data_IF_630402137179
#
_entry.id   IF_630402137179
#
_cell.length_a   1.000
_cell.length_b   1.000
_cell.length_c   1.000
_cell.angle_alpha   90.00
_cell.angle_beta   90.00
_cell.angle_gamma   90.00
#
_symmetry.space_group_name_H-M   'P 1'
#
loop_
_entity.id
_entity.type
_entity.pdbx_description
1 polymer ?
#
# COMPACT_ATOMS: atom_id res chain seq x y z
N UNK A 1 -13.65 31.36 -17.27
CA UNK A 1 -13.91 30.16 -16.53
C UNK A 1 -13.71 28.22 -17.31
N UNK A 2 -12.80 27.57 -16.43
CA UNK A 2 -12.37 26.44 -17.29
C UNK A 2 -13.33 25.47 -17.11
N UNK A 3 -14.21 24.41 -18.15
CA UNK A 3 -15.13 23.62 -18.14
C UNK A 3 -14.81 22.69 -16.95
N UNK A 4 -15.96 22.34 -16.00
CA UNK A 4 -15.73 21.70 -14.99
C UNK A 4 -15.70 20.12 -15.76
N UNK A 5 -14.84 19.21 -15.93
CA UNK A 5 -14.74 18.05 -16.54
C UNK A 5 -15.25 16.91 -15.30
N UNK A 6 -16.36 15.84 -15.39
CA UNK A 6 -16.94 14.73 -15.03
C UNK A 6 -15.70 14.14 -15.00
N UNK A 7 -14.87 13.27 -14.11
CA UNK A 7 -14.01 12.07 -13.77
C UNK A 7 -14.69 11.45 -13.43
N UNK A 8 -15.11 10.06 -13.81
CA UNK A 8 -15.16 8.63 -12.73
C UNK A 8 -14.07 7.93 -12.90
N UNK A 9 -13.36 6.87 -11.46
CA UNK A 9 -12.65 5.86 -11.36
C UNK A 9 -13.60 4.91 -12.02
N UNK A 10 -12.90 3.45 -12.12
CA UNK A 10 -12.91 2.32 -12.44
C UNK A 10 -11.48 1.10 -12.35
N UNK A 11 -12.15 0.31 -11.41
CA UNK A 11 -11.06 -0.97 -11.20
C UNK A 11 -11.25 -1.91 -11.94
N UNK A 12 -10.14 -2.38 -12.99
CA UNK A 12 -9.85 -3.08 -14.06
C UNK A 12 -8.75 -4.21 -13.72
N UNK A 13 -9.10 -5.71 -13.62
CA UNK A 13 -8.23 -6.87 -13.26
C UNK A 13 -6.84 -6.27 -14.41
N UNK A 14 -5.63 -6.75 -13.56
CA UNK A 14 -4.33 -6.10 -14.76
C UNK A 14 -4.36 -7.22 -15.56
N UNK A 15 -3.92 -7.01 -16.72
CA UNK A 15 -3.10 -8.32 -17.86
C UNK A 15 -4.39 -9.29 -18.33
N UNK A 16 -5.34 -8.54 -18.32
CA UNK A 16 -6.83 -9.01 -19.60
C UNK A 16 -7.00 -8.69 -20.18
N UNK A 17 -5.68 -8.26 -21.68
CA UNK A 17 -5.44 -8.07 -23.07
C UNK A 17 -6.37 -6.35 -23.30
N UNK A 18 -6.73 -5.12 -22.59
CA UNK A 18 -7.43 -4.54 -22.85
C UNK A 18 -5.63 -3.40 -22.94
N UNK A 19 -6.11 -3.13 -24.37
CA UNK A 19 -4.63 -2.42 -25.10
C UNK A 19 -4.47 -1.09 -24.31
N UNK A 20 -5.17 -0.50 -24.28
CA UNK A 20 -4.70 0.93 -23.42
C UNK A 20 -4.24 0.97 -21.67
N UNK A 21 -4.79 0.10 -21.01
CA UNK A 21 -4.38 -0.30 -20.43
C UNK A 21 -2.21 -0.99 -20.04
N UNK A 22 -2.40 -2.19 -21.17
CA UNK A 22 -1.32 -2.78 -21.27
C UNK A 22 -0.02 -1.70 -21.83
N UNK A 23 -0.45 -0.61 -23.14
CA UNK A 23 0.66 0.30 -23.50
C UNK A 23 0.58 1.35 -22.01
N UNK A 24 -0.44 1.45 -20.60
CA UNK A 24 0.50 2.33 -19.25
C UNK A 24 1.40 1.79 -18.97
N UNK A 25 0.87 0.25 -18.77
CA UNK A 25 1.88 -0.67 -17.88
C UNK A 25 3.43 -0.94 -18.47
N UNK A 26 3.31 -1.17 -19.68
CA UNK A 26 4.36 -1.34 -20.43
C UNK A 26 5.58 0.30 -20.42
N UNK A 27 4.61 1.35 -20.46
CA UNK A 27 5.37 2.41 -20.72
C UNK A 27 5.68 3.20 -18.85
N UNK A 28 4.88 2.51 -18.32
CA UNK A 28 5.22 2.39 -16.56
C UNK A 28 6.54 1.46 -16.50
N UNK A 29 6.70 0.46 -17.24
CA UNK A 29 7.94 -0.54 -16.68
C UNK A 29 9.15 -0.08 -17.69
N UNK A 30 8.93 0.81 -18.55
CA UNK A 30 9.71 1.30 -19.45
C UNK A 30 10.58 2.51 -18.46
N UNK A 31 9.81 3.48 -18.41
CA UNK A 31 9.78 4.41 -17.79
C UNK A 31 10.66 4.12 -16.52
N UNK A 32 10.65 3.11 -16.00
CA UNK A 32 11.62 2.42 -14.36
C UNK A 32 13.18 2.58 -14.97
N UNK A 33 13.55 2.29 -16.64
CA UNK A 33 14.91 2.19 -16.78
C UNK A 33 15.36 3.40 -17.11
N UNK A 34 14.46 4.35 -17.97
CA UNK A 34 14.95 5.98 -18.51
C UNK A 34 15.16 6.72 -17.12
N UNK A 35 16.66 7.17 -17.83
CA UNK A 35 17.21 8.24 -16.60
C UNK A 35 16.65 9.45 -17.31
N UNK A 36 16.31 9.91 -16.33
CA UNK A 36 15.49 11.13 -15.91
C UNK A 36 16.54 12.23 -16.62
N UNK A 37 15.90 13.34 -17.74
CA UNK A 37 17.25 14.27 -17.96
C UNK A 37 17.19 15.26 -17.15
N UNK A 38 18.40 15.84 -17.37
CA UNK A 38 19.57 16.38 -16.03
C UNK A 38 18.98 17.09 -14.74
N UNK A 39 17.99 18.14 -15.64
CA UNK A 39 17.34 19.19 -14.64
C UNK A 39 16.17 18.86 -14.04
N UNK A 40 15.97 17.56 -14.00
CA UNK A 40 14.93 16.82 -13.33
C UNK A 40 15.02 15.72 -12.63
N UNK A 41 16.03 15.12 -12.61
CA UNK A 41 16.62 13.85 -12.43
C UNK A 41 16.68 13.96 -10.44
N UNK A 42 15.62 14.11 -10.14
CA UNK A 42 15.27 13.22 -8.32
C UNK A 42 15.57 11.99 -8.27
N UNK A 43 17.16 12.27 -8.03
CA UNK A 43 18.03 10.76 -7.40
C UNK A 43 16.97 10.63 -6.71
N UNK A 44 16.45 9.19 -6.76
CA UNK A 44 14.88 8.70 -5.74
C UNK A 44 16.38 7.88 -4.72
N UNK A 45 17.32 7.63 -4.87
CA UNK A 45 18.51 7.00 -4.06
C UNK A 45 19.30 8.18 -3.15
N UNK A 46 19.00 9.38 -3.77
CA UNK A 46 19.88 10.80 -2.99
C UNK A 46 18.99 11.21 -2.09
N UNK A 47 17.71 10.36 -1.62
CA UNK A 47 16.88 10.46 -0.57
C UNK A 47 17.51 9.55 0.82
N UNK A 48 18.17 8.73 0.28
CA UNK A 48 19.74 7.97 1.33
C UNK A 48 20.71 9.34 1.69
N UNK A 49 20.33 10.16 2.46
CA UNK A 49 21.19 10.35 3.28
C UNK A 49 22.75 11.25 2.64
N UNK A 50 22.22 12.65 1.81
CA UNK A 50 23.71 13.17 1.57
C UNK A 50 23.08 13.98 2.60
N UNK A 51 24.66 13.48 3.40
CA UNK A 51 25.71 13.76 4.40
C UNK A 51 24.83 15.55 4.63
N UNK A 52 23.67 16.20 5.38
CA UNK A 52 23.68 17.47 5.51
C UNK A 52 24.65 18.27 6.52
N UNK A 53 25.68 19.57 6.37
CA UNK A 53 26.25 19.97 7.07
C UNK A 53 25.18 20.72 8.25
N UNK A 54 26.71 20.09 9.34
CA UNK A 54 26.59 20.79 10.68
C UNK A 54 25.31 21.12 11.54
N UNK A 55 25.02 20.67 12.54
CA UNK A 55 24.28 20.75 13.42
C UNK A 55 22.51 19.98 13.29
N UNK A 56 22.35 19.81 12.48
CA UNK A 56 20.87 19.52 12.16
C UNK A 56 20.65 17.99 11.41
N UNK A 57 21.10 16.84 11.70
CA UNK A 57 20.92 15.74 10.84
C UNK A 57 19.70 15.00 11.72
N UNK A 58 18.40 15.72 10.88
CA UNK A 58 16.86 15.35 10.98
C UNK A 58 17.12 14.15 10.23
N UNK A 59 17.60 12.24 10.98
CA UNK A 59 17.63 11.49 10.51
C UNK A 59 16.47 11.05 9.77
N UNK A 60 15.98 10.18 8.84
CA UNK A 60 14.79 9.67 8.15
C UNK A 60 13.98 8.97 8.65
N UNK A 61 14.54 8.08 9.70
CA UNK A 61 14.04 7.71 11.21
C UNK A 61 12.91 8.56 11.18
N UNK A 62 13.64 9.20 12.14
CA UNK A 62 12.53 10.92 12.89
C UNK A 62 11.34 11.43 12.35
N UNK A 63 11.86 11.27 10.99
CA UNK A 63 10.73 12.26 9.92
C UNK A 63 9.65 11.14 9.70
N UNK A 64 10.03 9.61 9.22
CA UNK A 64 9.14 9.24 9.40
C UNK A 64 8.58 8.11 10.35
N UNK A 65 9.13 8.48 11.41
CA UNK A 65 8.24 8.38 12.48
C UNK A 65 7.29 9.53 12.90
N UNK A 66 7.30 10.43 12.45
CA UNK A 66 6.69 12.27 12.51
C UNK A 66 5.59 11.69 11.88
N UNK A 67 5.71 11.53 10.48
CA UNK A 67 4.39 11.44 9.85
C UNK A 67 3.89 9.92 9.83
N UNK A 68 4.68 8.79 10.05
CA UNK A 68 3.54 7.45 9.57
C UNK A 68 3.07 7.26 11.27
N UNK A 69 3.31 8.30 12.31
CA UNK A 69 2.64 7.70 14.04
C UNK A 69 1.38 8.82 13.96
N UNK A 70 1.24 9.68 13.42
CA UNK A 70 0.14 10.19 13.15
C UNK A 70 -0.81 9.59 11.93
N UNK A 71 -0.63 9.29 11.03
CA UNK A 71 -1.29 8.43 9.80
C UNK A 71 -1.90 7.25 10.32
N UNK A 72 -1.07 5.93 11.66
CA UNK A 72 -1.67 4.97 12.16
C UNK A 72 -2.64 5.61 13.04
N UNK A 73 -2.36 6.59 13.42
CA UNK A 73 -3.74 6.77 14.94
C UNK A 73 -5.00 7.19 13.91
N UNK A 74 -4.94 7.68 12.84
CA UNK A 74 -6.53 8.50 12.07
C UNK A 74 -6.60 6.99 11.32
N UNK A 75 -5.59 6.42 10.53
CA UNK A 75 -6.22 4.65 10.01
C UNK A 75 -6.99 3.66 11.61
N UNK A 76 -6.39 4.00 12.91
CA UNK A 76 -7.06 3.21 13.56
C UNK A 76 -8.46 3.93 14.35
N UNK A 77 -8.02 5.12 14.02
CA UNK A 77 -9.77 5.88 14.51
C UNK A 77 -10.57 5.49 13.67
N UNK A 78 -10.24 5.45 12.14
CA UNK A 78 -11.60 5.30 10.86
C UNK A 78 -11.59 3.75 10.83
N UNK A 79 -10.90 3.25 11.65
CA UNK A 79 -11.36 1.64 11.75
C UNK A 79 -12.29 1.08 12.53
N UNK A 80 -11.83 2.04 13.66
CA UNK A 80 -12.53 1.61 14.76
C UNK A 80 -14.19 2.31 14.88
N UNK A 81 -14.27 3.43 13.75
CA UNK A 81 -15.71 3.82 13.74
C UNK A 81 -16.25 3.53 12.90
N UNK A 82 -15.88 2.26 11.96
CA UNK A 82 -16.49 1.41 10.88
C UNK A 82 -17.30 0.60 11.61
N UNK A 83 -18.99 0.88 11.49
CA UNK A 83 -20.13 -0.13 11.90
C UNK A 83 -20.24 -1.03 10.55
N UNK A 84 -20.37 -2.51 11.10
CA UNK A 84 -20.14 -3.51 10.29
C UNK A 84 -19.25 -3.84 9.32
N UNK A 85 -17.89 -4.15 10.01
CA UNK A 85 -16.54 -4.50 9.76
C UNK A 85 -16.87 -6.00 10.57
N UNK A 86 -16.75 -6.87 10.12
CA UNK A 86 -16.46 -8.24 10.55
C UNK A 86 -15.08 -8.75 10.67
N UNK A 87 -14.21 -8.06 10.04
CA UNK A 87 -12.68 -7.89 10.03
C UNK A 87 -11.94 -7.16 11.05
N UNK A 88 -13.01 -6.69 12.28
CA UNK A 88 -12.97 -5.39 13.26
C UNK A 88 -12.72 -6.75 14.40
N UNK A 89 -13.50 -7.67 14.58
CA UNK A 89 -13.80 -8.52 15.35
C UNK A 89 -12.61 -9.24 15.20
N UNK A 90 -11.74 -9.76 14.35
CA UNK A 90 -10.46 -11.07 14.23
C UNK A 90 -9.26 -9.68 14.25
N UNK A 91 -9.67 -8.43 13.77
CA UNK A 91 -8.00 -7.69 13.88
C UNK A 91 -8.54 -6.33 14.70
N UNK A 92 -8.91 -5.86 15.24
CA UNK A 92 -9.07 -5.12 16.17
C UNK A 92 -8.33 -3.62 16.01
N UNK A 93 -6.74 -4.40 16.19
CA UNK A 93 -5.34 -2.88 15.96
C UNK A 93 -4.79 -3.37 14.88
N UNK A 94 -4.83 -2.16 14.01
CA UNK A 94 -3.87 -2.23 12.43
C UNK A 94 -2.46 -2.47 12.68
N UNK A 95 -2.07 -1.32 13.43
CA UNK A 95 -0.69 -1.61 13.70
C UNK A 95 0.36 -2.71 13.97
N UNK A 96 -0.61 -3.55 14.82
CA UNK A 96 0.38 -5.03 15.14
C UNK A 96 -0.13 -5.69 13.41
N UNK A 97 1.27 -5.87 12.71
CA UNK A 97 1.27 -6.76 12.31
C UNK A 97 1.40 -8.17 12.68
N UNK A 98 0.36 -8.68 11.93
CA UNK A 98 0.72 -10.25 12.57
C UNK A 98 1.87 -10.93 12.62
N UNK A 99 2.65 -11.04 13.07
CA UNK A 99 4.12 -11.61 12.52
C UNK A 99 3.61 -12.84 11.58
N UNK A 100 2.76 -12.93 10.57
CA UNK A 100 3.22 -14.43 9.56
C UNK A 100 4.75 -14.16 10.01
N UNK A 101 4.38 -16.26 10.32
CA UNK A 101 6.24 -16.36 10.92
C UNK A 101 6.33 -16.84 9.19
N UNK A 102 7.99 -16.05 9.74
CA UNK A 102 8.79 -15.85 8.37
C UNK A 102 9.15 -17.56 7.63
N UNK A 103 8.32 -17.96 8.59
CA UNK A 103 8.74 -19.49 7.77
C UNK A 103 7.44 -20.13 7.07
N UNK A 104 6.19 -19.12 7.02
CA UNK A 104 5.16 -19.73 6.20
C UNK A 104 5.11 -19.29 4.63
N UNK A 105 5.35 -20.44 3.71
CA UNK A 105 4.97 -19.88 2.57
C UNK A 105 3.49 -19.22 2.15
N UNK A 106 3.59 -18.41 0.99
CA UNK A 106 2.84 -17.40 0.60
C UNK A 106 1.40 -18.51 0.45
N UNK A 107 1.22 -20.00 0.11
CA UNK A 107 -0.03 -21.08 -0.13
C UNK A 107 -0.51 -21.03 1.96
N UNK A 108 0.63 -20.86 2.44
CA UNK A 108 0.06 -21.38 3.89
C UNK A 108 -0.52 -19.93 4.55
N UNK A 109 0.07 -18.87 4.54
CA UNK A 109 -0.31 -17.59 4.93
C UNK A 109 -1.66 -17.12 4.24
N UNK A 110 -1.70 -17.54 2.87
CA UNK A 110 -3.47 -17.86 2.21
C UNK A 110 -4.65 -18.71 3.26
N UNK A 111 -4.02 -19.75 3.55
CA UNK A 111 -5.35 -20.65 4.46
C UNK A 111 -5.42 -20.17 5.64
N UNK A 112 -4.37 -19.44 6.22
CA UNK A 112 -4.67 -18.68 7.43
C UNK A 112 -5.49 -17.56 7.51
N UNK A 113 -5.36 -16.78 6.72
CA UNK A 113 -5.64 -15.70 6.20
C UNK A 113 -7.34 -16.22 5.92
N UNK A 114 -7.41 -17.50 5.08
CA UNK A 114 -8.77 -17.58 5.08
C UNK A 114 -9.78 -18.49 6.15
N UNK A 115 -8.93 -19.01 7.32
CA UNK A 115 -9.14 -19.89 7.82
C UNK A 115 -10.01 -18.66 9.26
N UNK A 116 -9.01 -17.56 9.39
CA UNK A 116 -9.28 -16.68 10.46
C UNK A 116 -10.68 -15.79 10.43
N UNK A 117 -10.94 -15.61 8.67
CA UNK A 117 -12.28 -14.78 8.28
C UNK A 117 -13.13 -15.56 8.03
N UNK A 118 -12.99 -17.12 8.95
CA UNK A 118 -13.98 -18.26 8.83
C UNK A 118 -14.44 -18.88 7.67
N UNK A 119 -13.56 -18.76 5.89
CA UNK A 119 -13.48 -19.49 5.21
C UNK A 119 -12.79 -21.26 5.54
N UNK A 120 -14.23 -21.96 5.59
CA UNK A 120 -14.05 -22.93 5.56
C UNK A 120 -14.41 -23.90 4.61
N UNK A 121 -14.62 -24.88 4.28
CA UNK A 121 -15.01 -26.04 3.52
C UNK A 121 -16.73 -26.46 4.09
N UNK A 122 -17.06 -26.18 5.34
CA UNK A 122 -18.39 -25.93 5.48
C UNK A 122 -19.04 -24.84 5.75
N UNK A 123 -18.48 -23.77 5.62
CA UNK A 123 -18.88 -22.26 5.74
C UNK A 123 -18.63 -21.86 4.08
N UNK A 124 -18.38 -22.27 3.00
CA UNK A 124 -18.15 -22.47 1.67
C UNK A 124 -19.66 -22.59 0.90
N UNK A 125 -20.26 -23.15 1.79
CA UNK A 125 -22.07 -23.09 1.08
C UNK A 125 -22.49 -22.24 1.38
N UNK A 126 -22.32 -21.37 2.23
CA UNK A 126 -23.34 -20.67 2.75
C UNK A 126 -22.90 -18.97 2.89
N UNK A 127 -21.96 -18.36 1.72
CA UNK A 127 -21.41 -17.33 1.68
C UNK A 127 -20.94 -17.55 0.18
#
# INVERSE_FOLDING_TARGET
MAPRTKVVLVWIPSHVGIPGNEKVDELAKLALNQEMPGDKQVIWSDLKLKEMPGDKQVIWSDLKLKVNTPLEKLWQTDWDTEVDNKLYEIRPILKERLAYDEKLSRKQETVVSRLRIGHSWITHEYI
#
